data_IF_936927589055
#
_entry.id   IF_936927589055
#
_cell.length_a   1.000
_cell.length_b   1.000
_cell.length_c   1.000
_cell.angle_alpha   90.00
_cell.angle_beta   90.00
_cell.angle_gamma   90.00
#
_symmetry.space_group_name_H-M   'P 1'
#
loop_
_entity.id
_entity.type
_entity.pdbx_description
1 polymer ?
#
# COMPACT_ATOMS: atom_id res chain seq x y z
N UNK A 1 22.33 -25.96 1.40
CA UNK A 1 21.22 -25.55 0.81
C UNK A 1 20.38 -25.01 1.81
N UNK A 2 20.97 -23.16 1.61
CA UNK A 2 20.27 -22.19 2.43
C UNK A 2 18.82 -22.05 1.84
N UNK A 3 17.83 -22.50 2.73
CA UNK A 3 16.18 -22.54 2.96
C UNK A 3 15.97 -21.46 3.04
N UNK A 4 15.68 -20.35 2.29
CA UNK A 4 15.66 -19.11 2.24
C UNK A 4 14.84 -18.46 3.31
N UNK A 5 15.04 -18.05 4.45
CA UNK A 5 14.22 -17.53 5.65
C UNK A 5 13.19 -16.82 5.36
N UNK A 6 11.80 -17.77 5.34
CA UNK A 6 10.54 -17.58 4.98
C UNK A 6 10.42 -16.40 5.20
N UNK A 7 9.63 -15.20 4.63
CA UNK A 7 8.82 -14.22 4.95
C UNK A 7 7.91 -14.92 6.18
N UNK A 8 7.60 -13.86 7.23
CA UNK A 8 7.38 -14.49 8.66
C UNK A 8 5.55 -14.11 8.33
N UNK A 9 4.43 -14.81 8.71
CA UNK A 9 3.37 -14.73 8.62
C UNK A 9 2.86 -13.04 8.61
N UNK A 10 3.26 -12.32 9.41
CA UNK A 10 3.43 -10.86 9.42
C UNK A 10 3.33 -10.32 8.35
N UNK A 11 5.05 -10.42 8.14
CA UNK A 11 5.25 -9.78 6.98
C UNK A 11 4.76 -10.17 5.40
N UNK A 12 4.37 -11.71 5.27
CA UNK A 12 3.22 -11.96 4.39
C UNK A 12 1.67 -10.77 4.55
N UNK A 13 1.42 -10.89 5.71
CA UNK A 13 -0.11 -10.03 5.97
C UNK A 13 0.46 -8.40 5.50
N UNK A 14 1.25 -7.80 5.79
CA UNK A 14 1.94 -6.35 5.43
C UNK A 14 1.96 -6.12 4.23
N UNK A 15 2.74 -7.54 3.80
CA UNK A 15 2.80 -7.18 1.90
C UNK A 15 1.70 -6.93 1.21
N UNK A 16 0.34 -7.88 1.60
CA UNK A 16 -0.82 -8.18 1.09
C UNK A 16 -1.89 -6.90 1.29
N UNK A 17 -1.73 -6.39 2.52
CA UNK A 17 -2.29 -5.04 2.56
C UNK A 17 -1.59 -4.00 2.07
N UNK A 18 -0.07 -3.62 2.18
CA UNK A 18 0.17 -2.32 1.05
C UNK A 18 0.18 -2.89 -0.19
N UNK A 19 0.01 -3.89 -0.96
CA UNK A 19 0.40 -4.25 -2.45
C UNK A 19 -1.08 -3.47 -2.26
N UNK A 20 -2.32 -4.58 -1.57
CA UNK A 20 -3.45 -4.08 -2.39
C UNK A 20 -4.04 -1.86 -1.81
N UNK A 21 -3.17 -1.34 -1.15
CA UNK A 21 -3.18 0.09 -0.82
C UNK A 21 -2.81 0.62 -2.10
N UNK A 22 -1.65 -0.12 -2.70
CA UNK A 22 -0.71 0.28 -3.71
C UNK A 22 -1.61 0.22 -5.05
N UNK A 23 -1.94 -0.79 -5.01
CA UNK A 23 -3.39 -1.13 -6.42
C UNK A 23 -4.04 -0.15 -6.28
N UNK A 24 -5.25 0.18 -5.61
CA UNK A 24 -6.15 1.13 -4.85
C UNK A 24 -5.84 2.98 -5.12
N UNK A 25 -4.30 2.63 -5.00
CA UNK A 25 -4.26 4.24 -5.04
C UNK A 25 -3.24 4.55 -6.37
N UNK A 26 -2.81 3.30 -7.23
CA UNK A 26 -2.94 3.39 -8.67
C UNK A 26 -4.52 4.01 -9.52
N UNK A 27 -5.21 3.11 -8.85
CA UNK A 27 -6.09 3.29 -9.64
C UNK A 27 -7.29 4.73 -9.74
N UNK A 28 -6.94 4.84 -8.12
CA UNK A 28 -7.31 6.32 -7.54
C UNK A 28 -6.75 7.38 -8.78
N UNK A 29 -5.03 7.47 -8.82
CA UNK A 29 -4.93 8.27 -10.01
C UNK A 29 -5.14 8.13 -10.65
N UNK A 30 -5.20 7.08 -11.84
CA UNK A 30 -5.91 6.83 -13.00
C UNK A 30 -7.43 7.83 -13.00
N UNK A 31 -7.86 7.60 -12.25
CA UNK A 31 -9.47 8.08 -12.24
C UNK A 31 -9.63 9.41 -11.98
N UNK A 32 -8.25 9.87 -11.40
CA UNK A 32 -8.29 11.13 -11.15
C UNK A 32 -7.27 11.93 -11.32
N UNK A 33 -6.71 12.23 -12.58
CA UNK A 33 -5.47 12.51 -12.38
C UNK A 33 -4.88 13.92 -12.46
N UNK A 34 -5.70 14.74 -12.31
CA UNK A 34 -5.49 15.62 -11.17
C UNK A 34 -5.15 15.86 -10.06
N UNK A 35 -5.10 15.10 -9.53
CA UNK A 35 -4.96 14.36 -8.47
C UNK A 35 -4.23 13.50 -8.05
N UNK A 36 -3.26 13.03 -9.14
CA UNK A 36 -2.30 11.65 -8.71
C UNK A 36 -1.10 11.65 -7.90
N UNK A 37 -0.90 12.66 -7.52
CA UNK A 37 0.25 12.91 -6.35
C UNK A 37 -0.27 12.65 -4.99
N UNK A 38 -1.33 12.81 -4.91
CA UNK A 38 -2.13 12.71 -3.67
C UNK A 38 -2.03 11.09 -3.03
N UNK A 39 -2.57 10.59 -4.40
CA UNK A 39 -2.74 9.02 -4.28
C UNK A 39 -1.12 8.40 -4.32
N UNK A 40 -0.08 8.85 -4.73
CA UNK A 40 1.27 7.84 -4.93
C UNK A 40 1.90 8.10 -3.60
N UNK A 41 1.68 8.97 -2.87
CA UNK A 41 2.34 9.06 -1.48
C UNK A 41 1.47 8.63 -0.50
N UNK A 42 0.43 7.63 -0.83
CA UNK A 42 -0.50 7.39 0.70
C UNK A 42 -0.22 6.42 1.29
N UNK A 43 0.88 5.20 0.44
CA UNK A 43 1.66 4.45 1.62
C UNK A 43 2.38 4.72 2.45
N UNK A 44 3.56 5.84 1.59
CA UNK A 44 4.35 6.68 2.70
C UNK A 44 3.49 7.17 4.23
N UNK A 45 2.35 7.90 3.78
CA UNK A 45 1.51 8.71 4.85
C UNK A 45 1.42 7.98 5.66
N UNK A 46 0.75 6.55 5.59
CA UNK A 46 0.47 5.88 6.19
C UNK A 46 1.72 5.02 7.10
N UNK A 47 3.12 5.28 7.29
CA UNK A 47 3.48 4.78 7.92
C UNK A 47 4.67 6.01 8.53
N UNK A 48 4.18 6.90 7.81
CA UNK A 48 5.59 8.12 8.18
C UNK A 48 5.71 8.19 9.47
N UNK A 49 5.33 8.14 10.57
CA UNK A 49 5.15 7.88 12.11
C UNK A 49 6.07 6.51 12.43
N UNK A 50 6.55 5.84 11.74
CA UNK A 50 7.29 4.90 12.07
C UNK A 50 8.56 4.75 11.53
N UNK A 51 8.66 5.12 9.98
CA UNK A 51 9.89 5.17 9.38
C UNK A 51 10.45 6.19 8.59
N UNK A 52 11.71 6.26 8.96
CA UNK A 52 12.32 7.66 7.72
C UNK A 52 12.20 7.66 6.09
N UNK A 53 12.50 8.12 5.69
CA UNK A 53 12.55 8.13 4.56
C UNK A 53 13.70 6.98 4.01
N UNK A 54 14.79 6.46 4.36
CA UNK A 54 15.67 5.39 4.07
C UNK A 54 14.48 4.04 4.36
N UNK A 55 14.31 4.35 5.59
CA UNK A 55 13.50 2.41 6.54
C UNK A 55 12.43 2.76 5.88
N UNK A 56 11.59 3.52 5.15
CA UNK A 56 10.79 3.28 4.70
C UNK A 56 11.17 2.70 3.31
N UNK A 57 11.99 3.04 2.45
CA UNK A 57 12.78 3.04 0.90
C UNK A 57 13.03 1.15 0.98
N UNK A 58 14.18 0.83 2.33
CA UNK A 58 14.18 -0.63 2.41
C UNK A 58 13.18 -1.58 2.78
N UNK A 59 11.96 -0.95 3.43
CA UNK A 59 10.61 -1.84 3.69
C UNK A 59 9.83 -2.37 2.96
N UNK A 60 9.75 -0.88 2.01
CA UNK A 60 8.77 -1.18 0.97
C UNK A 60 9.08 -1.88 0.09
N UNK A 61 10.84 -1.95 -0.44
CA UNK A 61 11.27 -3.28 -1.19
C UNK A 61 10.79 -4.68 -0.85
N UNK A 62 11.30 -4.86 0.33
CA UNK A 62 11.17 -5.63 1.27
C UNK A 62 9.92 -6.68 0.74
N UNK A 63 8.64 -5.63 0.60
CA UNK A 63 7.38 -5.82 0.42
C UNK A 63 7.19 -6.57 -0.94
N UNK A 64 7.55 -5.44 -1.56
CA UNK A 64 7.86 -6.01 -3.27
C UNK A 64 7.86 -7.14 -3.71
N UNK A 65 8.98 -7.83 -3.04
CA UNK A 65 9.66 -8.82 -3.21
C UNK A 65 8.88 -9.71 -3.11
N UNK A 66 7.82 -9.97 -2.36
CA UNK A 66 7.03 -11.06 -1.85
C UNK A 66 5.63 -11.03 -2.98
N UNK A 67 5.69 -12.10 -3.74
CA UNK A 67 4.50 -12.54 -4.62
C UNK A 67 2.96 -12.31 -3.81
N UNK A 68 2.89 -12.26 -2.79
CA UNK A 68 1.56 -11.51 -2.21
C UNK A 68 1.24 -10.56 -2.25
N UNK A 69 2.51 -9.49 -2.61
CA UNK A 69 2.62 -8.54 -2.76
C UNK A 69 2.05 -7.72 -4.94
N UNK A 70 2.47 -8.17 -5.12
CA UNK A 70 2.09 -8.24 -6.68
C UNK A 70 0.73 -9.13 -7.20
N UNK A 71 0.20 -9.94 -6.33
CA UNK A 71 -0.82 -10.11 -6.21
C UNK A 71 -2.06 -9.12 -5.87
N UNK A 72 -1.89 -8.90 -4.37
CA UNK A 72 -2.77 -8.32 -3.91
C UNK A 72 -2.66 -6.48 -4.50
N UNK A 73 -1.78 -6.09 -5.40
CA UNK A 73 -1.55 -5.19 -6.13
C UNK A 73 -2.86 -5.31 -7.50
N UNK A 74 -2.75 -6.17 -8.08
CA UNK A 74 -4.02 -6.20 -8.94
C UNK A 74 -5.40 -6.06 -8.22
N UNK A 75 -5.33 -6.90 -6.77
CA UNK A 75 -6.58 -6.74 -6.20
C UNK A 75 -7.07 -5.18 -6.00
N UNK A 76 -6.10 -4.55 -5.62
CA UNK A 76 -6.19 -3.43 -5.15
C UNK A 76 -6.78 -2.70 -6.06
N UNK A 77 -6.11 -2.57 -7.10
CA UNK A 77 -6.57 -1.68 -8.43
C UNK A 77 -8.16 -2.37 -8.97
N UNK A 78 -8.48 -3.45 -8.88
CA UNK A 78 -9.99 -3.66 -9.21
C UNK A 78 -10.88 -3.34 -8.41
N UNK A 79 -10.63 -3.39 -7.29
CA UNK A 79 -11.43 -3.01 -5.58
C UNK A 79 -11.80 -1.42 -5.86
N UNK A 80 -11.74 -0.65 -6.89
CA UNK A 80 -12.68 0.10 -6.96
C UNK A 80 -13.99 0.41 -7.33
N UNK A 81 -14.76 1.05 -7.03
CA UNK A 81 -16.33 1.21 -7.19
C UNK A 81 -16.32 1.38 -8.86
N UNK A 82 -17.54 1.11 -9.99
CA UNK A 82 -17.94 1.40 -10.88
C UNK A 82 -18.38 2.58 -10.87
N UNK A 83 -19.40 2.65 -9.40
CA UNK A 83 -20.17 3.94 -9.57
C UNK A 83 -19.59 5.33 -9.08
N UNK A 84 -19.14 6.41 -9.77
CA UNK A 84 -18.72 7.44 -9.90
C UNK A 84 -18.37 7.62 -8.48
N UNK A 85 -19.68 8.36 -7.64
CA UNK A 85 -20.01 8.54 -6.21
C UNK A 85 -19.26 7.57 -5.24
N UNK A 86 -19.07 6.60 -4.93
CA UNK A 86 -18.69 5.51 -4.14
C UNK A 86 -17.35 5.34 -4.41
N UNK A 87 -16.47 5.54 -5.60
CA UNK A 87 -15.35 5.75 -6.26
C UNK A 87 -14.60 7.13 -5.95
N UNK A 88 -15.75 8.38 -5.67
CA UNK A 88 -15.13 9.68 -5.18
C UNK A 88 -14.74 9.24 -3.66
N UNK A 89 -15.47 8.47 -2.89
CA UNK A 89 -15.67 8.48 -1.61
C UNK A 89 -14.31 7.49 -1.13
N UNK A 90 -14.03 6.10 -2.22
CA UNK A 90 -13.18 5.62 -1.83
C UNK A 90 -11.43 5.79 -2.01
N UNK A 91 -11.71 6.73 -3.20
CA UNK A 91 -10.34 7.82 -3.51
C UNK A 91 -10.18 8.38 -2.42
N UNK A 92 -11.25 9.35 -2.01
CA UNK A 92 -11.31 10.74 -0.83
C UNK A 92 -10.89 9.95 0.89
N UNK A 93 -11.08 8.43 1.19
CA UNK A 93 -10.21 8.09 2.24
C UNK A 93 -8.63 7.86 1.81
N UNK A 94 -8.24 7.66 0.68
CA UNK A 94 -6.71 7.54 0.44
C UNK A 94 -5.84 8.87 1.06
N UNK A 95 -6.77 9.70 0.21
CA UNK A 95 -6.04 11.36 0.91
C UNK A 95 -6.00 11.60 1.85
N UNK A 96 -7.16 11.13 3.28
CA UNK A 96 -6.85 11.21 4.64
C UNK A 96 -6.06 10.45 5.09
N UNK A 97 -5.13 9.08 4.63
CA UNK A 97 -4.03 8.27 5.00
C UNK A 97 -3.08 8.94 5.95
N UNK A 98 -2.82 9.31 7.20
CA UNK A 98 -1.83 9.73 8.07
C UNK A 98 -1.62 8.59 9.24
N UNK A 99 -0.52 8.15 9.25
CA UNK A 99 -0.42 7.41 10.39
C UNK A 99 -0.78 6.30 10.83
N UNK A 100 -2.05 5.50 10.43
CA UNK A 100 -3.30 4.86 10.88
C UNK A 100 -3.12 3.85 11.88
N UNK A 101 -4.16 4.02 12.37
CA UNK A 101 -4.04 3.59 13.61
C UNK A 101 -3.93 1.62 13.52
N UNK A 102 -2.87 0.83 13.98
CA UNK A 102 -2.34 -0.07 13.71
C UNK A 102 -1.57 -0.37 12.56
N UNK A 103 -0.67 0.54 11.33
CA UNK A 103 -0.30 0.57 10.99
C UNK A 103 1.33 0.53 11.14
N UNK A 104 2.18 -0.42 12.39
CA UNK A 104 3.08 -0.41 12.32
C UNK A 104 4.27 -1.58 11.91
N UNK A 105 4.89 -0.92 10.95
CA UNK A 105 5.47 -1.81 9.86
C UNK A 105 6.86 -2.92 10.43
N UNK A 106 6.59 -4.02 10.60
CA UNK A 106 6.93 -5.37 10.82
C UNK A 106 8.68 -4.76 10.72
N UNK A 107 9.38 -4.76 11.54
CA UNK A 107 10.40 -4.11 12.27
C UNK A 107 11.47 -5.84 11.86
N UNK A 108 12.69 -5.89 10.79
CA UNK A 108 13.22 -6.76 10.35
C UNK A 108 13.95 -7.38 11.88
#
# INVERSE_FOLDING_TARGET
>A
MLLPLGASAQELSEARYIGAMEGAAQACAAAYPAQARVYQDAVRRLVACHLNDEQFKSWQARLRASAEYSASVEQGQRSLDKHPANRERQCRSLQELVCGPGTKPSQP
#
